data_IF_711592662199
#
_entry.id   IF_711592662199
#
_cell.length_a   1.000
_cell.length_b   1.000
_cell.length_c   1.000
_cell.angle_alpha   90.00
_cell.angle_beta   90.00
_cell.angle_gamma   90.00
#
_symmetry.space_group_name_H-M   'P 1'
#
loop_
_entity.id
_entity.type
_entity.pdbx_description
1 polymer ?
#
# COMPACT_ATOMS: atom_id res chain seq x y z
N UNK A 1 34.45 58.68 -12.39
CA UNK A 1 34.80 57.52 -12.77
C UNK A 1 34.54 56.86 -12.28
N UNK A 2 33.61 55.77 -12.88
CA UNK A 2 32.54 54.87 -11.98
C UNK A 2 33.16 53.45 -12.49
N UNK A 3 33.53 52.38 -11.46
CA UNK A 3 33.98 50.84 -12.15
C UNK A 3 32.39 50.34 -12.03
N UNK A 4 32.83 49.58 -13.29
CA UNK A 4 31.64 48.24 -13.51
C UNK A 4 31.64 47.06 -12.18
N UNK A 5 30.61 46.61 -12.18
CA UNK A 5 30.24 44.87 -11.98
C UNK A 5 30.92 43.82 -10.71
N UNK A 6 30.40 43.77 -9.63
CA UNK A 6 29.91 42.59 -8.95
C UNK A 6 29.37 41.72 -8.63
N UNK A 7 28.97 40.73 -9.59
CA UNK A 7 27.82 40.10 -9.67
C UNK A 7 28.11 38.86 -10.11
N UNK A 8 28.68 37.92 -9.00
CA UNK A 8 28.76 36.19 -9.64
C UNK A 8 29.00 35.86 -7.90
N UNK A 9 27.69 35.40 -7.41
CA UNK A 9 27.06 34.08 -7.07
C UNK A 9 27.67 32.62 -7.06
N UNK A 10 28.04 31.99 -6.22
CA UNK A 10 29.02 31.03 -6.94
C UNK A 10 27.98 29.68 -7.07
N UNK A 11 27.18 29.42 -7.95
CA UNK A 11 26.29 28.91 -8.57
C UNK A 11 25.98 28.55 -10.04
N UNK A 12 26.85 28.16 -10.79
CA UNK A 12 26.12 28.01 -12.02
C UNK A 12 24.97 27.28 -11.80
N UNK A 13 23.73 27.72 -12.68
CA UNK A 13 22.25 27.40 -13.18
C UNK A 13 22.77 25.76 -13.55
N UNK A 14 23.36 24.49 -13.34
CA UNK A 14 24.23 23.85 -14.16
C UNK A 14 22.73 22.44 -13.65
N UNK A 15 21.62 22.34 -14.53
CA UNK A 15 21.52 20.92 -14.81
C UNK A 15 20.19 20.43 -14.02
N UNK A 16 18.98 21.02 -13.69
CA UNK A 16 17.98 19.85 -14.24
C UNK A 16 18.51 19.20 -15.07
N UNK A 17 18.75 18.17 -14.29
CA UNK A 17 18.45 16.80 -14.88
C UNK A 17 17.04 15.93 -14.50
N UNK A 18 16.30 16.10 -15.97
CA UNK A 18 15.20 15.45 -15.27
C UNK A 18 15.45 14.04 -14.86
N UNK A 19 15.05 13.89 -13.98
CA UNK A 19 15.68 12.57 -13.46
C UNK A 19 14.44 11.64 -13.78
N UNK A 20 14.77 9.94 -14.74
CA UNK A 20 13.28 9.77 -15.45
C UNK A 20 12.59 9.39 -14.43
N UNK A 21 12.85 9.11 -13.19
CA UNK A 21 12.39 8.32 -11.74
C UNK A 21 11.69 8.92 -10.85
N UNK A 22 12.53 10.37 -10.35
CA UNK A 22 11.05 11.53 -10.08
C UNK A 22 9.99 11.81 -11.14
N UNK A 23 10.71 11.82 -12.53
CA UNK A 23 9.40 12.29 -13.68
C UNK A 23 8.30 11.34 -13.35
N UNK A 24 8.71 9.90 -13.18
CA UNK A 24 7.63 8.83 -12.93
C UNK A 24 6.96 8.66 -12.03
N UNK A 25 8.00 8.79 -11.05
CA UNK A 25 7.14 8.79 -9.14
C UNK A 25 6.13 10.01 -9.35
N UNK A 26 6.25 11.20 -9.98
CA UNK A 26 5.35 12.57 -10.05
C UNK A 26 3.74 12.43 -10.95
N UNK A 27 4.40 11.11 -11.97
CA UNK A 27 3.40 10.99 -12.42
C UNK A 27 2.36 9.97 -11.68
N UNK A 28 2.96 9.00 -10.87
CA UNK A 28 2.11 7.85 -9.78
C UNK A 28 1.39 8.53 -8.40
N UNK A 29 2.29 9.55 -8.32
CA UNK A 29 1.30 10.53 -6.99
C UNK A 29 0.24 11.20 -8.09
N UNK A 30 0.28 11.77 -9.02
CA UNK A 30 -0.91 11.93 -9.62
C UNK A 30 -2.57 11.56 -9.94
N UNK A 31 -1.63 10.11 -9.55
CA UNK A 31 -2.97 8.76 -9.58
C UNK A 31 -3.80 8.87 -8.30
N UNK A 32 -3.35 9.05 -7.25
CA UNK A 32 -3.83 9.26 -5.84
C UNK A 32 -4.76 10.80 -6.16
N UNK A 33 -4.52 11.47 -7.09
CA UNK A 33 -6.10 12.50 -6.87
C UNK A 33 -7.07 12.34 -7.61
N UNK A 34 -6.75 11.54 -8.59
CA UNK A 34 -7.53 10.13 -9.53
C UNK A 34 -8.67 9.43 -8.99
N UNK A 35 -7.75 8.87 -8.00
CA UNK A 35 -8.57 7.57 -6.96
C UNK A 35 -9.76 8.20 -6.33
N UNK A 36 -9.28 8.83 -5.73
CA UNK A 36 -10.25 9.98 -4.62
C UNK A 36 -11.60 9.77 -4.76
N UNK A 37 -11.45 10.47 -6.38
CA UNK A 37 -13.00 10.26 -7.27
C UNK A 37 -13.72 9.06 -7.41
N UNK A 38 -12.84 8.50 -7.35
CA UNK A 38 -13.49 7.03 -7.86
C UNK A 38 -13.47 5.52 -6.34
N UNK A 39 -13.10 6.07 -5.32
CA UNK A 39 -12.71 5.16 -4.04
C UNK A 39 -13.42 4.58 -3.70
N UNK A 40 -14.95 4.78 -3.47
CA UNK A 40 -16.02 4.29 -2.76
C UNK A 40 -16.55 2.93 -3.03
N UNK A 41 -16.83 2.71 -4.30
CA UNK A 41 -17.09 1.49 -4.47
C UNK A 41 -15.55 0.09 -4.46
N UNK A 42 -14.53 0.59 -4.97
CA UNK A 42 -13.44 0.25 -6.01
C UNK A 42 -12.93 -1.02 -4.77
N UNK A 43 -13.23 -0.41 -3.47
CA UNK A 43 -12.76 -1.16 -2.20
C UNK A 43 -13.21 -1.61 -1.52
N UNK A 44 -14.96 -1.85 -1.79
CA UNK A 44 -16.20 -2.56 -0.72
C UNK A 44 -15.25 -3.93 -0.25
N UNK A 45 -14.94 -4.58 -1.33
CA UNK A 45 -14.17 -6.19 -0.48
C UNK A 45 -13.00 -6.13 0.26
N UNK A 46 -12.47 -5.09 -0.13
CA UNK A 46 -10.89 -4.94 0.93
C UNK A 46 -11.59 -4.95 1.95
N UNK A 47 -12.53 -3.31 2.38
CA UNK A 47 -13.25 -3.16 3.19
C UNK A 47 -13.90 -4.70 4.09
N UNK A 48 -14.59 -5.08 3.69
CA UNK A 48 -15.38 -6.25 4.26
C UNK A 48 -14.18 -7.21 4.70
N UNK A 49 -13.00 -7.48 4.09
CA UNK A 49 -11.88 -8.61 4.20
C UNK A 49 -11.48 -7.94 5.48
N UNK A 50 -11.09 -6.79 5.36
CA UNK A 50 -10.34 -6.08 6.83
C UNK A 50 -11.50 -6.00 8.11
N UNK A 51 -12.48 -5.87 7.72
CA UNK A 51 -13.36 -5.96 8.91
C UNK A 51 -13.86 -7.30 9.37
N UNK A 52 -13.39 -8.36 8.45
CA UNK A 52 -13.50 -9.52 9.01
C UNK A 52 -12.10 -10.32 9.62
N UNK A 53 -11.34 -9.66 9.10
CA UNK A 53 -9.92 -10.16 9.93
C UNK A 53 -10.06 -9.37 11.21
N UNK A 54 -10.40 -8.32 11.65
CA UNK A 54 -10.56 -7.52 12.67
C UNK A 54 -11.47 -8.23 13.92
N UNK A 55 -12.42 -9.18 13.42
CA UNK A 55 -13.24 -9.57 14.36
C UNK A 55 -13.06 -11.01 14.10
N UNK A 56 -12.42 -11.77 13.45
CA UNK A 56 -12.53 -12.86 13.41
C UNK A 56 -11.17 -14.11 13.92
N UNK A 57 -10.38 -13.17 13.90
CA UNK A 57 -8.94 -13.66 14.80
C UNK A 57 -8.08 -14.76 14.14
N UNK A 58 -8.61 -15.33 12.38
CA UNK A 58 -8.06 -16.31 11.97
C UNK A 58 -7.72 -15.27 10.36
N UNK A 59 -6.11 -15.98 10.31
CA UNK A 59 -6.32 -15.80 8.56
C UNK A 59 -7.08 -16.64 7.66
N UNK A 60 -7.93 -16.65 6.89
CA UNK A 60 -8.59 -17.18 6.06
C UNK A 60 -7.59 -18.16 5.32
N UNK A 61 -7.04 -19.31 5.37
CA UNK A 61 -6.10 -19.68 4.58
C UNK A 61 -6.97 -20.25 3.28
N UNK A 62 -6.32 -20.26 1.96
CA UNK A 62 -7.27 -19.86 0.77
C UNK A 62 -7.35 -21.66 0.70
N UNK A 63 -7.26 -22.61 1.46
CA UNK A 63 -7.03 -23.80 1.14
C UNK A 63 -8.59 -24.11 2.33
N UNK A 64 -9.30 -24.58 1.33
CA UNK A 64 -10.55 -25.29 2.51
C UNK A 64 -11.86 -25.25 1.38
N UNK A 65 -11.74 -25.88 0.91
CA UNK A 65 -13.36 -26.40 0.17
C UNK A 65 -13.99 -27.68 1.05
N UNK A 66 -14.34 -27.49 2.12
CA UNK A 66 -15.46 -28.05 2.91
C UNK A 66 -16.24 -27.34 4.05
N UNK A 67 -17.88 -27.85 3.95
CA UNK A 67 -18.83 -28.01 4.53
C UNK A 67 -18.27 -28.02 6.05
N UNK A 68 -18.67 -27.52 7.00
CA UNK A 68 -18.95 -27.55 8.31
C UNK A 68 -18.53 -26.44 9.38
N UNK A 69 -20.04 -25.87 10.09
CA UNK A 69 -19.93 -25.15 10.95
C UNK A 69 -18.87 -25.48 12.38
N UNK A 70 -17.72 -24.39 11.94
CA UNK A 70 -16.99 -24.21 13.20
C UNK A 70 -17.20 -23.18 13.97
N UNK A 71 -17.56 -23.28 15.15
CA UNK A 71 -18.11 -22.20 16.19
C UNK A 71 -17.32 -20.79 16.47
N UNK A 72 -17.57 -19.84 15.63
CA UNK A 72 -16.47 -18.87 16.13
C UNK A 72 -16.71 -18.47 17.30
N UNK A 73 -15.67 -18.70 17.69
CA UNK A 73 -15.21 -18.41 19.13
C UNK A 73 -14.58 -16.89 18.97
N UNK A 74 -14.94 -16.13 19.11
CA UNK A 74 -15.09 -14.54 19.26
C UNK A 74 -13.86 -14.33 19.84
N UNK A 75 -12.29 -14.57 19.80
CA UNK A 75 -11.39 -14.31 20.84
C UNK A 75 -11.11 -12.48 20.40
N UNK A 76 -12.09 -12.18 21.37
CA UNK A 76 -11.80 -10.45 21.45
C UNK A 76 -11.06 -9.98 22.49
N UNK A 77 -9.51 -10.78 22.12
CA UNK A 77 -7.97 -9.90 22.36
C UNK A 77 -7.19 -10.06 21.79
N UNK A 78 -7.25 -10.69 20.53
CA UNK A 78 -5.65 -10.94 19.76
C UNK A 78 -5.65 -9.45 19.44
N UNK A 79 -4.25 -9.30 19.95
CA UNK A 79 -3.73 -8.20 18.73
C UNK A 79 -3.51 -8.28 17.56
N UNK A 80 -3.88 -7.62 16.77
CA UNK A 80 -3.34 -7.59 15.25
C UNK A 80 -2.87 -6.21 14.51
N UNK A 81 -2.20 -6.37 13.59
CA UNK A 81 -1.93 -5.57 12.98
C UNK A 81 -1.67 -5.31 11.56
N UNK A 82 -2.21 -4.54 11.06
CA UNK A 82 -2.74 -3.91 9.76
C UNK A 82 -1.92 -3.22 8.71
N UNK A 83 -1.12 -3.56 7.79
CA UNK A 83 -0.09 -2.66 6.98
C UNK A 83 -0.67 -1.94 5.67
N UNK A 84 -1.53 -1.01 5.46
CA UNK A 84 -1.74 -0.28 4.20
C UNK A 84 -0.38 0.10 3.15
N UNK A 85 -0.35 -0.81 2.10
CA UNK A 85 1.10 -0.10 1.26
C UNK A 85 0.05 0.99 0.24
N UNK A 86 1.15 1.86 0.14
CA UNK A 86 1.08 3.19 -1.00
C UNK A 86 -0.25 3.41 -0.53
N UNK A 87 -0.31 3.63 0.62
CA UNK A 87 -1.95 4.21 1.44
C UNK A 87 -2.27 5.65 0.40
N UNK A 88 -1.46 6.49 0.42
CA UNK A 88 -2.04 7.67 -0.57
C UNK A 88 -3.04 8.96 0.55
N UNK A 89 -4.18 8.92 -0.34
CA UNK A 89 -5.33 9.21 0.40
C UNK A 89 -6.18 8.98 1.08
N UNK A 90 -6.10 7.32 1.78
CA UNK A 90 -6.34 6.32 1.97
C UNK A 90 -7.50 7.03 4.07
N UNK A 91 -8.85 6.66 3.59
CA UNK A 91 -9.52 6.99 5.00
C UNK A 91 -9.66 5.75 5.98
N UNK A 92 -9.72 4.80 5.28
CA UNK A 92 -10.02 3.02 6.05
C UNK A 92 -9.80 3.24 7.41
N UNK A 93 -8.87 3.60 8.16
CA UNK A 93 -8.87 4.15 9.18
C UNK A 93 -9.34 4.55 10.08
N UNK A 94 -9.99 5.54 9.62
CA UNK A 94 -11.40 6.54 9.76
C UNK A 94 -12.22 6.00 10.05
N UNK A 95 -12.68 5.15 8.72
CA UNK A 95 -13.90 4.58 8.81
C UNK A 95 -14.23 3.52 9.56
N UNK A 96 -13.09 2.70 9.86
CA UNK A 96 -13.19 2.09 11.36
C UNK A 96 -12.91 2.32 12.23
N UNK A 97 -12.43 3.31 12.30
CA UNK A 97 -12.15 4.00 14.34
C UNK A 97 -14.00 3.86 14.28
N UNK A 98 -14.62 4.90 13.21
CA UNK A 98 -16.09 5.54 13.26
C UNK A 98 -17.05 4.11 13.39
N UNK A 99 -16.80 3.25 12.88
CA UNK A 99 -17.45 1.51 13.28
C UNK A 99 -17.22 1.03 14.77
N UNK A 100 -16.42 1.71 15.66
CA UNK A 100 -15.99 0.99 16.65
C UNK A 100 -14.91 -0.21 16.50
N UNK A 101 -14.39 -0.45 15.25
CA UNK A 101 -13.19 -1.44 14.69
C UNK A 101 -12.08 -0.64 14.64
N UNK A 102 -11.04 -1.46 15.66
CA UNK A 102 -9.57 -1.04 15.49
C UNK A 102 -8.64 -1.95 15.58
N UNK A 103 -7.65 -2.32 14.53
CA UNK A 103 -6.70 -2.52 14.77
C UNK A 103 -5.52 -1.89 16.47
N UNK A 104 -4.72 -3.11 16.81
CA UNK A 104 -3.98 -2.78 17.68
C UNK A 104 -3.04 -2.00 17.02
N UNK A 105 -2.45 -2.35 15.73
CA UNK A 105 -1.55 -1.20 14.77
C UNK A 105 -2.04 -1.34 13.73
N UNK A 106 -1.80 -0.44 13.05
CA UNK A 106 -2.62 0.27 11.68
C UNK A 106 -1.21 0.67 11.32
N UNK A 107 -0.55 0.43 9.73
CA UNK A 107 0.59 1.09 9.65
C UNK A 107 0.00 1.41 7.96
N UNK A 108 0.46 2.62 7.74
CA UNK A 108 0.27 2.64 6.43
C UNK A 108 1.43 3.34 5.52
N UNK A 109 1.88 3.13 4.80
CA UNK A 109 3.32 3.10 3.96
C UNK A 109 2.92 3.29 2.59
N UNK A 110 4.06 4.37 2.20
CA UNK A 110 3.84 4.75 1.36
C UNK A 110 5.11 5.70 0.65
N UNK A 111 5.72 6.75 0.74
CA UNK A 111 7.12 7.05 0.13
C UNK A 111 8.10 6.75 1.27
N UNK A 112 9.50 6.27 0.88
CA UNK A 112 10.45 5.60 1.62
C UNK A 112 11.07 6.39 2.87
N UNK A 113 10.61 7.68 2.78
CA UNK A 113 11.09 8.58 4.11
C UNK A 113 10.42 7.91 5.34
N UNK A 114 9.03 7.32 5.07
CA UNK A 114 8.29 7.01 5.89
C UNK A 114 8.46 5.41 6.71
N UNK A 115 8.48 4.65 5.40
CA UNK A 115 8.63 2.98 5.29
C UNK A 115 9.76 2.72 6.07
N UNK A 116 10.54 2.83 6.06
CA UNK A 116 11.90 2.41 6.62
C UNK A 116 11.86 2.35 8.38
N UNK A 117 11.13 3.14 9.00
CA UNK A 117 10.79 3.24 10.52
C UNK A 117 9.32 2.26 10.63
N UNK A 118 8.72 2.44 9.58
CA UNK A 118 8.09 1.48 9.69
C UNK A 118 8.05 0.13 9.93
N UNK A 119 8.74 -0.41 8.97
CA UNK A 119 9.04 -1.61 8.43
C UNK A 119 10.01 -2.79 9.66
N UNK A 120 10.71 -1.72 10.30
CA UNK A 120 11.38 -2.00 11.49
C UNK A 120 10.15 -2.51 12.84
N UNK A 121 9.24 -1.59 12.87
CA UNK A 121 8.52 -1.72 13.67
C UNK A 121 7.31 -2.91 13.58
N UNK A 122 6.85 -3.07 12.56
CA UNK A 122 6.28 -3.89 11.56
C UNK A 122 6.57 -5.61 11.74
N UNK A 123 8.03 -5.83 12.01
CA UNK A 123 8.85 -6.75 12.13
C UNK A 123 9.08 -6.71 13.35
N UNK A 124 9.64 -6.00 14.36
CA UNK A 124 9.35 -6.43 15.66
C UNK A 124 8.21 -6.73 16.13
N UNK A 125 6.67 -6.72 15.55
CA UNK A 125 5.66 -7.95 16.24
C UNK A 125 5.23 -8.52 15.21
N UNK A 126 6.02 -9.20 14.32
CA UNK A 126 5.89 -10.55 14.08
C UNK A 126 4.99 -11.49 14.48
N UNK A 127 5.09 -11.44 15.30
CA UNK A 127 4.23 -12.46 15.84
C UNK A 127 2.68 -11.87 16.33
N UNK A 128 2.25 -11.12 15.95
CA UNK A 128 1.02 -10.58 15.61
C UNK A 128 0.43 -10.75 14.39
N UNK A 129 -0.61 -11.46 13.84
CA UNK A 129 -1.22 -11.68 12.98
C UNK A 129 -1.41 -10.01 12.09
N UNK A 130 -1.06 -10.41 11.10
CA UNK A 130 -0.59 -9.01 10.04
C UNK A 130 -1.75 -9.22 8.63
N UNK A 131 -2.02 -8.10 8.55
CA UNK A 131 -2.73 -8.06 7.03
C UNK A 131 -2.05 -6.75 6.32
N UNK A 132 -1.72 -7.28 5.55
CA UNK A 132 -1.23 -6.63 4.27
C UNK A 132 -2.04 -5.74 3.09
N UNK A 133 -2.11 -4.86 2.45
CA UNK A 133 -3.33 -4.54 2.14
C UNK A 133 -2.30 -3.84 1.29
N UNK A 134 -2.81 -4.09 -0.22
CA UNK A 134 -2.21 -3.53 -1.70
C UNK A 134 -3.46 -3.52 -2.31
N UNK A 135 -3.67 -1.76 -2.55
CA UNK A 135 -4.60 -1.28 -3.91
C UNK A 135 -4.02 -0.44 -5.28
N UNK A 136 -3.65 -1.15 -5.80
CA UNK A 136 -3.75 -0.18 -7.03
C UNK A 136 -1.60 0.37 -6.84
N UNK A 137 -0.87 -0.50 -6.22
CA UNK A 137 0.50 -0.18 -6.00
C UNK A 137 1.75 -1.29 -6.66
N UNK A 138 1.28 -1.47 -6.46
CA UNK A 138 2.35 -3.14 -6.78
C UNK A 138 2.76 -3.29 -8.28
N UNK A 139 1.42 -2.23 -9.21
CA UNK A 139 1.85 -2.61 -10.77
C UNK A 139 2.15 -1.29 -10.90
N UNK A 140 2.84 -0.19 -9.93
CA UNK A 140 3.80 1.07 -10.71
C UNK A 140 5.01 0.39 -9.98
N UNK A 141 5.12 0.02 -9.50
CA UNK A 141 7.17 -0.54 -9.32
C UNK A 141 7.71 -2.03 -10.29
N UNK A 142 8.65 -2.12 -10.28
CA UNK A 142 9.30 -3.18 -10.65
C UNK A 142 9.09 -4.71 -10.77
N UNK A 143 8.58 -5.29 -11.11
CA UNK A 143 8.27 -6.80 -10.94
C UNK A 143 9.40 -7.59 -9.91
N UNK A 144 10.68 -7.31 -10.28
CA UNK A 144 11.79 -7.66 -8.84
C UNK A 144 11.36 -7.25 -7.09
N UNK A 145 11.30 -6.02 -7.30
CA UNK A 145 10.58 -5.07 -6.31
C UNK A 145 9.32 -5.38 -5.40
N UNK A 146 8.05 -5.78 -6.16
CA UNK A 146 7.21 -6.55 -6.20
C UNK A 146 7.53 -7.61 -5.38
N UNK A 147 8.22 -8.48 -5.73
CA UNK A 147 8.94 -9.87 -5.20
C UNK A 147 9.36 -9.64 -4.33
N UNK A 148 10.44 -8.87 -3.88
CA UNK A 148 11.09 -9.01 -2.88
C UNK A 148 9.75 -8.30 -2.10
N UNK A 149 9.12 -7.28 -2.01
CA UNK A 149 7.85 -7.15 -0.82
C UNK A 149 7.39 -8.89 -0.51
N UNK A 150 6.56 -9.12 -1.30
CA UNK A 150 6.08 -10.51 -0.99
C UNK A 150 6.76 -11.72 -0.28
N UNK A 151 8.26 -11.68 -0.62
CA UNK A 151 9.23 -12.47 -0.09
C UNK A 151 9.66 -11.85 1.32
N UNK A 152 9.52 -10.80 1.34
CA UNK A 152 9.87 -10.61 2.81
C UNK A 152 8.80 -9.94 3.80
N UNK A 153 7.23 -10.04 3.30
CA UNK A 153 6.75 -10.75 4.28
C UNK A 153 6.77 -11.82 4.41
N UNK A 154 6.74 -13.18 3.89
CA UNK A 154 6.40 -14.60 4.06
C UNK A 154 7.70 -15.13 4.41
N UNK A 155 9.01 -13.92 5.15
CA UNK A 155 10.31 -14.20 5.40
C UNK A 155 10.26 -14.01 6.94
N UNK A 156 9.30 -12.84 7.06
CA UNK A 156 9.66 -11.99 8.29
C UNK A 156 8.07 -11.71 9.32
N UNK A 157 6.96 -12.06 8.95
CA UNK A 157 5.65 -12.50 9.39
C UNK A 157 5.58 -14.03 10.13
N UNK A 158 5.19 -14.05 11.23
CA UNK A 158 4.82 -15.39 11.79
C UNK A 158 3.42 -15.85 11.08
N UNK A 159 2.27 -15.03 11.19
CA UNK A 159 1.10 -15.17 10.57
C UNK A 159 0.31 -13.69 10.00
N UNK A 160 0.60 -13.71 8.69
CA UNK A 160 0.43 -13.36 7.49
C UNK A 160 -0.71 -13.30 6.17
N UNK A 161 -1.46 -12.80 6.59
CA UNK A 161 -2.28 -12.56 4.85
C UNK A 161 -2.14 -11.39 3.86
N UNK A 162 -1.73 -11.37 2.75
CA UNK A 162 -1.79 -10.33 1.85
C UNK A 162 -2.69 -10.34 0.67
N UNK A 163 -3.28 -9.17 0.73
CA UNK A 163 -4.42 -8.86 -0.18
C UNK A 163 -4.46 -7.93 -0.84
N UNK A 164 -4.64 -8.02 -2.67
CA UNK A 164 -3.66 -7.79 -3.64
C UNK A 164 -5.24 -7.34 -4.34
N UNK A 165 -5.52 -5.77 -4.69
CA UNK A 165 -6.30 -5.55 -5.50
C UNK A 165 -5.37 -4.33 -6.73
N UNK A 166 -5.52 -5.57 -8.38
CA UNK A 166 -4.75 -4.42 -8.83
C UNK A 166 -5.49 -4.81 -10.18
N UNK A 167 -4.95 -3.68 -11.49
CA UNK A 167 -5.35 -4.78 -12.20
C UNK A 167 -4.83 -5.46 -13.13
N UNK A 168 -5.73 -6.85 -14.39
CA UNK A 168 -5.22 -7.51 -14.20
C UNK A 168 -5.62 -7.27 -15.87
N UNK A 169 -4.03 -8.65 -16.69
CA UNK A 169 -4.70 -9.16 -18.15
C UNK A 169 -4.09 -7.57 -19.04
N UNK A 170 -3.16 -7.35 -19.10
CA UNK A 170 -2.75 -6.08 -19.55
C UNK A 170 -2.73 -6.06 -21.46
N UNK A 171 -2.46 -7.10 -21.67
CA UNK A 171 -2.59 -7.72 -23.24
C UNK A 171 -4.01 -8.32 -23.80
N UNK A 172 -5.02 -7.62 -23.27
CA UNK A 172 -6.29 -8.05 -23.92
C UNK A 172 -6.53 -6.57 -24.44
N UNK A 173 -7.55 -6.64 -25.11
CA UNK A 173 -8.44 -5.16 -25.87
C UNK A 173 -8.31 -4.06 -24.98
N UNK A 174 -8.83 -4.60 -23.77
CA UNK A 174 -8.96 -3.26 -22.98
C UNK A 174 -7.83 -3.39 -22.18
N UNK A 175 -6.69 -3.87 -21.43
CA UNK A 175 -5.71 -3.67 -20.96
C UNK A 175 -4.53 -2.95 -21.77
N UNK A 176 -4.96 -3.10 -23.44
CA UNK A 176 -3.90 -2.95 -24.28
C UNK A 176 -4.37 -1.20 -24.78
N UNK A 177 -5.64 -1.21 -24.47
CA UNK A 177 -5.92 0.82 -24.67
C UNK A 177 -5.96 1.50 -22.88
N UNK A 178 -5.77 0.47 -22.04
CA UNK A 178 -6.01 1.18 -20.73
C UNK A 178 -4.39 1.73 -20.53
N UNK A 179 -3.40 1.35 -21.05
CA UNK A 179 -1.60 1.27 -21.36
C UNK A 179 -1.64 2.75 -22.27
N UNK A 180 -2.20 2.61 -23.11
CA UNK A 180 -2.35 4.03 -23.78
C UNK A 180 -2.65 4.90 -23.52
N UNK A 181 -3.70 5.30 -22.35
CA UNK A 181 -4.03 6.18 -21.21
C UNK A 181 -3.50 6.39 -20.44
N UNK A 182 -2.48 5.98 -19.98
CA UNK A 182 -1.67 5.82 -18.85
C UNK A 182 -0.34 6.18 -19.04
N UNK A 183 0.13 6.92 -20.36
CA UNK A 183 1.16 7.23 -20.83
C UNK A 183 1.02 9.17 -21.32
#
# INVERSE_FOLDING_TARGET
MGAPGGGGGPFPPSMMRDDPQAARDDVIKGTDDDAIISSYLRTRSLDTFTEQFIKSGTVPSQTTTTTAAAATTHETGIKKQIVSLGCGSDTRYFKFKAKGLSAHKYFEIDFPESTAKKAVVIKKNKALPTLFLSECVLIYIQPGDSDAIVNWVGANMDASLFVVYEQINPTDAFGAMMLRNLK
#
